data_IF_383764123252
#
_entry.id   IF_383764123252
#
_cell.length_a   1.000
_cell.length_b   1.000
_cell.length_c   1.000
_cell.angle_alpha   90.00
_cell.angle_beta   90.00
_cell.angle_gamma   90.00
#
_symmetry.space_group_name_H-M   'P 1'
#
loop_
_entity.id
_entity.type
_entity.pdbx_description
1 polymer ?
#
# COMPACT_ATOMS: atom_id res chain seq x y z
N UNK A 1 6.17 -5.94 -16.13
CA UNK A 1 6.88 -5.67 -15.35
C UNK A 1 6.70 -4.27 -14.79
N UNK A 2 5.75 -3.97 -13.91
CA UNK A 2 5.78 -2.78 -13.29
C UNK A 2 6.38 -1.78 -12.73
N UNK A 3 6.94 -0.41 -12.71
CA UNK A 3 7.89 -0.05 -11.54
C UNK A 3 7.86 -0.26 -10.29
N UNK A 4 6.23 -0.63 -9.66
CA UNK A 4 6.00 -1.05 -8.83
C UNK A 4 6.72 -2.02 -8.31
N UNK A 5 6.61 -3.17 -9.26
CA UNK A 5 7.29 -4.74 -8.81
C UNK A 5 8.53 -4.35 -9.15
N UNK A 6 9.16 -3.92 -9.95
CA UNK A 6 10.58 -3.29 -9.88
C UNK A 6 11.56 -3.12 -8.40
N UNK A 7 10.63 -2.04 -8.30
CA UNK A 7 10.52 -1.25 -6.94
C UNK A 7 10.99 -2.17 -6.10
N UNK A 8 9.66 -3.05 -5.34
CA UNK A 8 9.73 -3.88 -4.42
C UNK A 8 10.58 -5.30 -4.31
N UNK A 9 11.15 -5.46 -5.33
CA UNK A 9 12.29 -6.82 -5.55
C UNK A 9 13.93 -6.33 -4.86
N UNK A 10 13.76 -4.59 -5.51
CA UNK A 10 14.89 -3.72 -5.48
C UNK A 10 15.56 -3.57 -3.85
N UNK A 11 14.04 -3.47 -3.40
CA UNK A 11 14.27 -3.57 -2.15
C UNK A 11 14.28 -4.47 -0.61
N UNK A 12 14.18 -5.85 -1.45
CA UNK A 12 13.88 -6.93 -0.78
C UNK A 12 14.65 -6.90 0.53
N UNK A 13 15.70 -6.15 0.95
CA UNK A 13 16.95 -6.83 2.00
C UNK A 13 16.17 -5.82 2.86
N UNK A 14 15.13 -4.61 2.81
CA UNK A 14 15.31 -3.98 3.71
C UNK A 14 13.52 -3.95 4.51
N UNK A 15 13.90 -3.90 5.79
CA UNK A 15 12.73 -3.67 6.86
C UNK A 15 12.25 -2.34 6.57
N UNK A 16 11.11 -2.07 6.66
CA UNK A 16 9.93 -0.76 6.30
C UNK A 16 9.46 -0.50 7.38
N UNK A 17 9.80 -0.04 8.62
CA UNK A 17 8.86 0.34 9.53
C UNK A 17 7.38 0.66 9.27
N UNK A 18 7.37 1.58 8.48
CA UNK A 18 5.99 2.48 7.44
C UNK A 18 5.85 2.22 6.46
N UNK A 19 5.23 1.69 5.12
CA UNK A 19 4.81 1.78 4.04
C UNK A 19 3.52 2.62 3.63
N UNK A 20 3.37 3.79 3.24
CA UNK A 20 2.02 4.45 2.68
C UNK A 20 2.32 4.43 1.33
N UNK A 21 1.06 3.84 0.87
CA UNK A 21 0.94 3.83 -1.10
C UNK A 21 -0.35 4.43 -1.39
N UNK A 22 -0.05 5.90 -2.08
CA UNK A 22 -1.24 6.48 -2.63
C UNK A 22 -1.26 5.55 -4.24
N UNK A 23 -1.79 5.10 -4.63
CA UNK A 23 -2.43 4.33 -6.17
C UNK A 23 -3.28 5.06 -6.88
N UNK A 24 -3.29 6.20 -7.75
CA UNK A 24 -3.38 7.14 -8.18
C UNK A 24 -4.30 6.59 -9.75
N UNK A 25 -4.12 5.42 -10.06
CA UNK A 25 -4.58 4.50 -11.24
C UNK A 25 -5.39 3.66 -11.00
N UNK A 26 -5.75 3.27 -9.64
CA UNK A 26 -6.82 2.00 -9.27
C UNK A 26 -5.89 0.99 -10.00
N UNK A 27 -4.13 0.35 -10.10
CA UNK A 27 -3.50 -0.72 -9.90
C UNK A 27 -4.47 -1.28 -9.32
N UNK A 28 -4.42 -3.36 -9.77
CA UNK A 28 -4.20 -4.09 -8.84
C UNK A 28 -2.76 -4.15 -8.72
N UNK A 29 -2.39 -3.34 -7.26
CA UNK A 29 -1.09 -3.53 -6.49
C UNK A 29 -1.18 -4.44 -5.07
N UNK A 30 -2.53 -4.78 -4.84
CA UNK A 30 -2.89 -5.44 -3.09
C UNK A 30 -2.03 -6.84 -3.65
N UNK A 31 -2.07 -7.80 -4.67
CA UNK A 31 -1.25 -9.03 -4.90
C UNK A 31 0.41 -9.22 -4.56
N UNK A 32 0.33 -7.88 -5.10
CA UNK A 32 1.95 -7.43 -5.04
C UNK A 32 2.33 -7.25 -3.84
N UNK A 33 1.56 -6.63 -3.08
CA UNK A 33 2.12 -6.11 -1.58
C UNK A 33 1.91 -7.76 -0.78
N UNK A 34 0.76 -8.62 -1.09
CA UNK A 34 1.35 -9.63 -0.46
C UNK A 34 2.07 -10.49 -0.62
N UNK A 35 2.50 -10.65 -1.61
CA UNK A 35 3.36 -11.44 -2.87
C UNK A 35 4.61 -10.97 -1.57
N UNK A 36 4.89 -9.91 -2.10
CA UNK A 36 6.28 -9.13 -1.89
C UNK A 36 7.03 -8.27 -0.22
N UNK A 37 5.80 -8.39 0.62
CA UNK A 37 5.58 -7.28 1.64
C UNK A 37 4.86 -8.29 2.62
N UNK A 38 3.76 -8.54 2.48
CA UNK A 38 3.26 -9.02 3.94
C UNK A 38 3.68 -11.12 3.65
N UNK A 39 4.13 -11.58 3.01
CA UNK A 39 4.70 -13.31 3.37
C UNK A 39 5.93 -12.88 3.61
N UNK A 40 7.00 -12.11 2.64
CA UNK A 40 8.18 -11.53 3.37
C UNK A 40 7.95 -10.96 4.99
N UNK A 41 7.27 -10.86 5.23
CA UNK A 41 7.09 -9.74 6.62
C UNK A 41 8.02 -8.22 6.99
N UNK A 42 7.81 -7.83 5.54
CA UNK A 42 9.00 -6.64 5.62
C UNK A 42 8.41 -5.27 6.07
N UNK A 43 7.04 -5.20 6.61
CA UNK A 43 6.68 -3.95 6.72
C UNK A 43 5.78 -4.65 8.19
N UNK A 44 6.16 -3.21 9.20
CA UNK A 44 5.30 -3.02 10.91
C UNK A 44 4.00 -2.80 10.25
N UNK A 45 3.79 -0.92 9.40
CA UNK A 45 2.95 -0.32 9.20
C UNK A 45 2.51 -0.46 8.11
N UNK A 46 1.16 -0.64 7.51
CA UNK A 46 1.02 -1.05 6.33
C UNK A 46 -0.58 0.17 5.99
N UNK A 47 -0.54 1.29 4.57
CA UNK A 47 -1.21 2.35 4.65
C UNK A 47 -1.78 1.75 3.13
N UNK A 48 -2.76 1.96 2.23
CA UNK A 48 -2.98 1.53 1.11
C UNK A 48 -4.37 2.48 0.94
N UNK A 49 -4.07 3.70 0.06
CA UNK A 49 -5.34 4.42 -0.32
C UNK A 49 -5.55 3.90 -1.97
N UNK A 50 -6.69 3.44 -2.94
CA UNK A 50 -6.34 3.22 -4.08
C UNK A 50 -7.34 4.61 -4.56
N UNK A 51 -7.33 4.96 -5.67
CA UNK A 51 -8.20 5.91 -6.62
C UNK A 51 -8.83 4.92 -7.66
N UNK A 52 -9.90 5.06 -7.56
CA UNK A 52 -10.58 4.68 -9.18
C UNK A 52 -11.68 5.41 -9.22
N UNK A 53 -11.91 5.51 -10.45
CA UNK A 53 -12.92 5.92 -11.56
C UNK A 53 -14.32 5.61 -11.22
N UNK A 54 -15.47 6.50 -10.48
CA UNK A 54 -16.60 6.16 -10.47
C UNK A 54 -17.87 5.54 -11.71
N UNK A 55 -19.05 5.38 -12.08
CA UNK A 55 -19.57 5.14 -13.04
C UNK A 55 -20.20 6.51 -13.63
N UNK A 56 -20.08 7.69 -13.09
CA UNK A 56 -20.49 8.96 -13.67
C UNK A 56 -19.24 9.60 -13.23
N UNK A 57 -18.19 10.37 -13.75
CA UNK A 57 -16.96 10.73 -14.03
C UNK A 57 -16.03 11.60 -12.47
N UNK A 58 -16.64 10.97 -11.62
CA UNK A 58 -16.48 11.08 -10.33
C UNK A 58 -15.16 9.92 -9.60
N UNK A 59 -14.04 10.48 -9.11
CA UNK A 59 -12.92 9.97 -8.48
C UNK A 59 -13.21 9.28 -7.25
N UNK A 60 -13.20 7.81 -7.08
CA UNK A 60 -13.71 7.34 -5.39
C UNK A 60 -12.31 7.39 -4.48
N UNK A 61 -12.41 7.01 -3.56
CA UNK A 61 -11.19 6.48 -2.86
C UNK A 61 -11.36 5.60 -1.77
N UNK A 62 -10.76 4.09 -2.30
CA UNK A 62 -10.87 3.17 -1.13
C UNK A 62 -9.78 2.96 -0.50
N UNK A 63 -9.81 3.18 0.77
CA UNK A 63 -8.56 2.45 1.47
C UNK A 63 -8.60 1.19 2.41
N UNK A 64 -7.27 0.32 2.29
CA UNK A 64 -7.27 -0.86 3.24
C UNK A 64 -7.95 -1.28 4.15
N UNK A 65 -7.81 -0.18 5.12
CA UNK A 65 -8.28 -0.13 6.29
C UNK A 65 -9.90 -0.50 6.58
N UNK A 66 -10.47 -0.38 5.02
CA UNK A 66 -11.93 -0.26 5.50
C UNK A 66 -12.48 -1.62 4.67
N UNK A 67 -11.28 -2.50 4.23
CA UNK A 67 -10.93 -4.22 3.77
C UNK A 67 -11.11 -5.02 5.05
N UNK A 68 -12.40 -5.36 5.80
CA UNK A 68 -12.19 -6.23 7.05
C UNK A 68 -11.24 -7.58 6.74
N UNK A 69 -11.45 -7.97 6.09
CA UNK A 69 -10.99 -9.36 5.58
C UNK A 69 -9.91 -9.25 5.38
N UNK A 70 -9.07 -8.58 4.36
CA UNK A 70 -7.84 -7.92 4.03
C UNK A 70 -6.94 -7.71 5.05
N UNK A 71 -7.81 -6.83 5.95
CA UNK A 71 -6.95 -6.16 7.43
C UNK A 71 -6.66 -7.50 8.34
N UNK A 72 -7.82 -8.34 8.60
CA UNK A 72 -7.55 -9.54 9.52
C UNK A 72 -6.58 -10.19 8.71
N UNK A 73 -6.13 -10.65 7.69
CA UNK A 73 -5.26 -11.76 6.62
C UNK A 73 -4.35 -11.08 7.47
N UNK A 74 -4.03 -9.70 7.26
CA UNK A 74 -2.51 -8.76 7.50
C UNK A 74 -1.86 -9.06 8.60
N UNK A 75 -3.15 -9.36 9.80
CA UNK A 75 -2.62 -8.65 10.89
C UNK A 75 -2.28 -10.51 11.27
N UNK A 76 -2.64 -11.41 10.63
CA UNK A 76 -1.67 -12.82 11.18
C UNK A 76 -0.15 -13.04 10.09
N UNK A 77 -0.01 -11.57 9.98
CA UNK A 77 1.43 -11.85 9.59
C UNK A 77 1.85 -10.43 10.14
N UNK A 78 1.18 -10.13 11.39
CA UNK A 78 2.52 -9.00 12.54
C UNK A 78 2.07 -7.89 11.86
N UNK A 79 1.47 -7.41 10.68
CA UNK A 79 1.06 -6.17 10.09
C UNK A 79 0.17 -5.35 10.44
N UNK A 80 0.39 -3.83 11.02
CA UNK A 80 -0.73 -3.09 11.20
C UNK A 80 -0.99 -2.25 10.12
N UNK A 81 -2.07 -2.62 9.96
CA UNK A 81 -2.98 -1.65 8.70
C UNK A 81 -3.56 -0.20 9.63
N UNK A 82 -3.27 0.74 8.78
CA UNK A 82 -3.63 2.00 9.51
C UNK A 82 -4.54 2.54 8.28
N UNK A 83 -5.28 3.88 8.32
CA UNK A 83 -5.49 5.18 7.52
C UNK A 83 -4.67 5.73 7.14
N UNK A 84 -4.59 5.87 5.75
CA UNK A 84 -3.86 6.44 5.06
C UNK A 84 -3.34 8.20 5.48
N UNK A 85 -4.63 8.64 5.62
CA UNK A 85 -4.26 10.30 5.74
C UNK A 85 -3.74 10.31 7.50
N UNK A 86 -4.11 9.74 8.99
CA UNK A 86 -3.63 9.25 9.78
C UNK A 86 -2.44 8.88 10.13
N UNK A 87 -1.87 8.27 9.12
CA UNK A 87 -0.52 7.75 9.49
C UNK A 87 0.24 8.68 8.57
N UNK A 88 0.50 9.80 8.17
CA UNK A 88 1.03 10.90 7.99
C UNK A 88 1.59 11.50 9.23
N UNK A 89 1.30 11.99 10.50
CA UNK A 89 1.41 12.52 11.10
C UNK A 89 2.53 12.48 12.26
N UNK A 90 3.65 11.49 11.59
CA UNK A 90 5.19 11.11 12.15
C UNK A 90 5.80 11.05 11.48
N UNK A 91 6.79 12.14 11.70
CA UNK A 91 8.32 12.50 10.40
C UNK A 91 9.32 11.46 10.40
N UNK A 92 9.73 10.28 11.94
CA UNK A 92 10.46 9.38 12.11
C UNK A 92 10.38 8.26 11.02
N UNK A 93 11.18 7.63 9.73
CA UNK A 93 11.52 6.80 9.18
C UNK A 93 9.92 5.97 8.42
N UNK A 94 8.96 7.10 7.59
CA UNK A 94 8.28 6.57 6.45
C UNK A 94 8.60 6.54 5.00
N UNK A 95 8.12 5.58 4.10
CA UNK A 95 8.25 5.86 2.98
C UNK A 95 7.18 5.99 2.49
N UNK A 96 6.99 6.84 1.65
CA UNK A 96 5.35 7.70 0.99
C UNK A 96 5.89 7.66 -0.53
N UNK A 97 4.90 6.90 -0.99
CA UNK A 97 5.01 6.34 -2.36
C UNK A 97 3.73 6.81 -3.18
N UNK A 98 3.80 7.95 -4.34
CA UNK A 98 3.14 8.05 -5.25
C UNK A 98 3.32 7.62 -6.43
N UNK A 99 2.28 6.68 -6.87
CA UNK A 99 2.19 6.32 -8.55
C UNK A 99 1.80 7.27 -9.43
N UNK A 100 2.83 8.20 -10.40
CA UNK A 100 2.02 8.53 -11.33
C UNK A 100 2.53 7.88 -12.53
N UNK A 101 2.00 7.55 -12.95
CA UNK A 101 2.23 6.52 -14.42
C UNK A 101 1.52 7.38 -15.72
N UNK A 102 3.32 8.16 -16.51
CA UNK A 102 2.96 8.55 -17.69
C UNK A 102 2.95 7.41 -18.68
N UNK A 103 1.51 7.48 -19.32
CA UNK A 103 1.52 7.13 -20.85
C UNK A 103 2.52 7.42 -22.01
#
# INVERSE_FOLDING_TARGET
>A
MSDFEVFLKNSQDTFIKKLLINNLKGQDILSYIKEYIMKKKRVKYLAIMDSFKGASDNYGYKELVSLKDEVEEFKLYDIKVQCYNGSITGRSGMICMKFIAHK
#
